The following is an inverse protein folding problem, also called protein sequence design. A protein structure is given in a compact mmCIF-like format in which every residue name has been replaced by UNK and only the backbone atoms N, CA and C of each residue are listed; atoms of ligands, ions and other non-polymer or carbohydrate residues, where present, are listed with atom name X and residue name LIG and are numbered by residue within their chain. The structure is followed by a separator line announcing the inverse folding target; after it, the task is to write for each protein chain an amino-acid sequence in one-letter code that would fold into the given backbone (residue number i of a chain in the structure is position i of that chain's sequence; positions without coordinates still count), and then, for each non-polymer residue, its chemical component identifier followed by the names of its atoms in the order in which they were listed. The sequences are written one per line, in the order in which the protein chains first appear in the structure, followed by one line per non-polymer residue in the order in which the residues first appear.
data_IF_091992526246
#
_entry.id   IF_091992526246
#
_cell.length_a   1.000
_cell.length_b   1.000
_cell.length_c   1.000
_cell.angle_alpha   90.00
_cell.angle_beta   90.00
_cell.angle_gamma   90.00
#
_symmetry.space_group_name_H-M   'P 1'
#
loop_
_entity.id
_entity.type
_entity.pdbx_description
1 polymer ?
#
# COMPACT_ATOMS: atom_id res chain seq x y z
N UNK A 1 10.09 -35.15 -13.10
CA UNK A 1 9.49 -35.77 -11.74
C UNK A 1 8.43 -34.62 -11.24
N UNK A 2 9.14 -33.44 -11.02
CA UNK A 2 7.96 -32.06 -10.19
C UNK A 2 7.05 -31.82 -11.16
N UNK A 3 7.84 -31.30 -12.91
CA UNK A 3 6.60 -31.04 -13.72
C UNK A 3 5.39 -32.01 -14.20
N UNK A 4 5.54 -33.39 -13.97
CA UNK A 4 4.92 -34.04 -14.16
C UNK A 4 3.74 -34.78 -12.90
N UNK A 5 4.24 -33.76 -11.49
CA UNK A 5 2.67 -33.87 -10.44
C UNK A 5 2.41 -32.24 -10.62
N UNK A 6 3.07 -31.59 -10.89
CA UNK A 6 2.46 -29.99 -11.32
C UNK A 6 1.13 -30.77 -12.73
N UNK A 7 1.69 -31.27 -13.80
CA UNK A 7 0.79 -31.41 -14.90
C UNK A 7 -0.38 -32.20 -14.09
N UNK A 8 -0.19 -33.30 -13.44
CA UNK A 8 -1.23 -34.30 -12.72
C UNK A 8 -2.22 -34.01 -11.85
N UNK A 9 -1.98 -32.39 -11.39
CA UNK A 9 -2.51 -31.84 -9.89
C UNK A 9 -1.87 -32.80 -8.70
N UNK A 10 -1.11 -33.49 -8.70
CA UNK A 10 -0.63 -33.84 -7.18
C UNK A 10 0.17 -32.86 -6.63
N UNK A 11 0.24 -31.64 -7.19
CA UNK A 11 1.12 -30.93 -6.47
C UNK A 11 0.83 -29.39 -6.89
N UNK A 12 0.25 -27.88 -6.18
CA UNK A 12 -0.36 -26.99 -6.91
C UNK A 12 1.51 -26.15 -7.28
N UNK A 13 2.32 -26.27 -6.22
CA UNK A 13 3.76 -26.03 -6.79
C UNK A 13 4.94 -27.16 -6.16
N UNK A 14 5.95 -26.94 -6.87
CA UNK A 14 7.17 -28.22 -6.64
C UNK A 14 8.10 -27.58 -6.23
N UNK A 15 9.41 -27.65 -5.32
CA UNK A 15 10.70 -27.41 -4.90
C UNK A 15 11.42 -28.82 -5.91
N UNK A 16 12.42 -28.04 -6.80
CA UNK A 16 13.28 -29.48 -7.31
C UNK A 16 14.53 -28.57 -7.62
N UNK A 17 15.40 -29.27 -7.14
CA UNK A 17 17.15 -29.49 -7.18
C UNK A 17 17.68 -30.24 -7.22
N UNK A 18 19.15 -29.85 -6.90
CA UNK A 18 20.18 -31.07 -6.66
C UNK A 18 21.18 -30.42 -5.83
N UNK A 19 21.60 -31.42 -5.08
CA UNK A 19 22.66 -31.08 -4.17
C UNK A 19 23.94 -31.96 -4.09
N UNK A 20 25.53 -31.14 -3.99
CA UNK A 20 26.66 -31.85 -3.93
C UNK A 20 27.00 -30.83 -2.97
N UNK A 21 27.64 -32.09 -2.18
CA UNK A 21 28.78 -31.86 -1.01
C UNK A 21 29.48 -32.70 -0.97
N UNK A 22 31.26 -31.98 -0.84
CA UNK A 22 32.39 -32.75 -0.86
C UNK A 22 32.69 -32.90 0.79
N UNK A 23 32.31 -33.27 1.36
CA UNK A 23 33.09 -33.53 2.83
C UNK A 23 34.02 -34.19 2.82
N UNK A 24 34.22 -34.97 2.28
CA UNK A 24 35.73 -36.02 2.68
C UNK A 24 35.83 -36.42 1.06
N UNK A 25 37.53 -36.75 1.20
CA UNK A 25 38.43 -36.31 0.15
C UNK A 25 38.33 -37.85 -1.05
N UNK A 26 37.47 -39.11 -0.31
CA UNK A 26 37.19 -40.94 -0.81
C UNK A 26 36.90 -40.27 -2.20
N UNK A 27 35.43 -39.73 -2.72
CA UNK A 27 35.18 -39.06 -3.74
C UNK A 27 36.22 -38.70 -5.21
N UNK A 28 36.84 -37.91 -4.52
CA UNK A 28 38.02 -37.01 -5.19
C UNK A 28 38.90 -38.00 -5.49
N UNK A 29 39.42 -38.95 -4.74
CA UNK A 29 40.80 -39.65 -4.87
C UNK A 29 39.76 -40.70 -6.12
N UNK A 30 38.92 -41.40 -6.07
CA UNK A 30 38.33 -42.40 -6.65
C UNK A 30 38.13 -41.98 -7.86
N UNK A 31 37.53 -40.54 -8.56
CA UNK A 31 36.94 -39.69 -9.49
C UNK A 31 38.59 -39.61 -10.11
N UNK A 32 40.10 -39.77 -9.27
CA UNK A 32 41.43 -39.10 -10.22
C UNK A 32 41.41 -40.75 -10.34
N UNK A 33 41.69 -42.12 -9.72
CA UNK A 33 42.23 -43.34 -10.03
C UNK A 33 41.47 -43.10 -11.44
N UNK A 34 39.97 -43.18 -11.75
CA UNK A 34 39.13 -43.33 -12.99
C UNK A 34 39.36 -42.21 -14.12
N UNK A 35 40.85 -41.86 -14.01
CA UNK A 35 40.78 -40.07 -14.82
C UNK A 35 39.96 -39.16 -15.29
N UNK A 36 39.14 -39.31 -14.46
CA UNK A 36 37.96 -38.46 -14.51
C UNK A 36 38.16 -36.91 -14.14
N UNK A 37 38.95 -36.63 -13.13
CA UNK A 37 39.41 -35.58 -12.17
C UNK A 37 40.08 -34.89 -13.59
N UNK A 38 40.46 -33.70 -13.59
CA UNK A 38 41.48 -32.38 -14.49
C UNK A 38 42.50 -32.30 -13.61
N UNK A 39 43.57 -32.88 -13.69
CA UNK A 39 44.72 -32.51 -13.32
C UNK A 39 45.14 -31.34 -12.79
N UNK A 40 44.65 -30.41 -13.31
CA UNK A 40 44.83 -28.71 -13.41
C UNK A 40 43.26 -28.42 -12.31
N UNK A 41 42.58 -29.00 -12.27
CA UNK A 41 41.11 -28.72 -11.37
C UNK A 41 40.31 -27.93 -12.32
N UNK A 42 40.35 -27.89 -13.59
CA UNK A 42 39.80 -26.88 -14.85
C UNK A 42 38.91 -27.81 -15.45
N UNK A 43 37.57 -27.59 -15.62
CA UNK A 43 36.65 -28.04 -16.80
C UNK A 43 36.73 -26.98 -18.04
N UNK A 44 37.91 -27.57 -19.04
CA UNK A 44 37.86 -27.11 -20.47
C UNK A 44 36.60 -27.70 -21.54
N UNK A 45 35.51 -27.01 -20.76
CA UNK A 45 34.64 -27.24 -22.27
C UNK A 45 34.56 -26.88 -23.50
N UNK A 46 35.00 -27.50 -24.58
CA UNK A 46 35.03 -27.47 -26.00
C UNK A 46 36.44 -26.94 -26.07
N UNK A 47 37.42 -27.09 -25.19
CA UNK A 47 38.43 -26.75 -25.60
C UNK A 47 39.49 -27.48 -26.49
N UNK A 48 40.40 -27.38 -27.44
CA UNK A 48 41.54 -28.75 -27.88
C UNK A 48 41.96 -29.61 -26.19
N UNK A 49 42.32 -28.75 -25.70
CA UNK A 49 43.06 -28.81 -23.98
C UNK A 49 42.02 -29.31 -22.95
N UNK A 50 40.55 -29.96 -23.23
CA UNK A 50 40.41 -30.70 -22.62
C UNK A 50 40.63 -32.27 -22.09
N UNK A 51 40.70 -31.93 -20.69
CA UNK A 51 41.37 -32.87 -20.03
C UNK A 51 41.09 -33.40 -19.16
N UNK A 52 39.85 -33.69 -18.86
CA UNK A 52 38.60 -34.18 -17.85
C UNK A 52 38.09 -32.83 -17.58
N UNK A 53 36.97 -33.01 -16.14
CA UNK A 53 36.20 -32.26 -15.41
C UNK A 53 36.89 -31.77 -13.91
N UNK A 54 37.11 -30.64 -13.55
CA UNK A 54 37.20 -30.12 -12.09
C UNK A 54 35.75 -30.57 -11.38
N UNK A 55 35.46 -31.27 -10.06
CA UNK A 55 34.39 -31.65 -9.77
C UNK A 55 34.77 -30.42 -8.61
N UNK A 56 33.21 -30.15 -8.56
CA UNK A 56 32.64 -29.36 -7.16
C UNK A 56 31.40 -29.33 -6.38
N UNK A 57 31.70 -28.01 -5.59
CA UNK A 57 30.00 -28.34 -4.40
C UNK A 57 29.04 -27.45 -5.05
N UNK A 58 27.90 -27.81 -4.85
CA UNK A 58 26.60 -26.91 -5.26
C UNK A 58 24.96 -27.30 -4.54
N UNK A 59 24.46 -26.50 -4.66
CA UNK A 59 22.68 -26.40 -4.45
C UNK A 59 22.02 -25.83 -5.16
N UNK A 60 21.35 -25.86 -5.62
CA UNK A 60 20.89 -25.24 -6.69
C UNK A 60 18.90 -25.55 -6.92
N UNK A 61 18.14 -24.82 -6.14
CA UNK A 61 16.97 -25.12 -6.27
C UNK A 61 16.11 -23.99 -7.37
N UNK A 62 14.84 -24.90 -7.87
CA UNK A 62 14.05 -24.23 -8.75
C UNK A 62 12.53 -24.43 -7.87
N UNK A 63 11.89 -23.72 -8.13
CA UNK A 63 10.33 -23.47 -7.41
C UNK A 63 9.58 -23.34 -8.89
N UNK A 64 9.03 -24.37 -8.92
CA UNK A 64 7.54 -24.44 -9.72
C UNK A 64 6.29 -24.52 -9.77
N UNK A 65 5.61 -23.69 -10.29
CA UNK A 65 4.04 -23.95 -10.29
C UNK A 65 3.70 -23.81 -11.93
N UNK A 66 2.39 -24.00 -11.86
CA UNK A 66 1.48 -23.82 -13.40
C UNK A 66 1.57 -22.69 -13.72
N UNK A 67 1.99 -22.46 -15.27
CA UNK A 67 1.78 -20.72 -16.01
C UNK A 67 0.56 -20.06 -14.94
N UNK A 68 -0.65 -20.23 -15.49
CA UNK A 68 -1.78 -19.84 -14.89
C UNK A 68 -1.78 -19.76 -13.43
N UNK A 69 -0.86 -20.85 -12.52
CA UNK A 69 -1.07 -20.16 -11.14
C UNK A 69 -0.23 -19.54 -10.92
N UNK A 70 0.72 -19.16 -11.67
CA UNK A 70 2.27 -17.81 -11.29
C UNK A 70 0.97 -16.76 -11.55
N UNK A 71 0.51 -16.22 -13.16
CA UNK A 71 0.41 -15.76 -13.45
C UNK A 71 -0.92 -15.08 -12.55
N UNK A 72 -2.07 -16.16 -12.23
CA UNK A 72 -3.35 -15.52 -11.23
C UNK A 72 -2.41 -15.27 -9.74
N UNK A 73 -1.50 -15.74 -9.65
CA UNK A 73 -0.79 -15.20 -8.37
C UNK A 73 -0.07 -13.94 -8.54
N UNK A 74 0.21 -14.21 -9.62
CA UNK A 74 0.94 -12.14 -9.83
C UNK A 74 2.81 -12.86 -9.58
N UNK A 75 3.04 -14.05 -9.76
CA UNK A 75 4.26 -14.32 -9.28
C UNK A 75 5.38 -13.92 -10.53
N UNK A 76 6.68 -13.89 -10.34
CA UNK A 76 7.72 -13.42 -10.92
C UNK A 76 7.54 -14.76 -11.68
N UNK A 77 7.96 -14.47 -13.03
CA UNK A 77 8.10 -15.96 -13.93
C UNK A 77 9.40 -15.67 -14.85
N UNK A 78 10.41 -15.88 -14.35
CA UNK A 78 12.05 -15.90 -14.82
C UNK A 78 11.97 -16.80 -16.21
N UNK A 79 10.82 -18.10 -16.39
CA UNK A 79 11.28 -18.93 -17.52
C UNK A 79 10.62 -17.81 -18.68
N UNK A 80 9.83 -16.57 -18.65
CA UNK A 80 9.73 -15.87 -19.45
C UNK A 80 10.98 -15.58 -20.75
N UNK A 81 12.00 -15.85 -20.09
CA UNK A 81 13.10 -15.87 -20.87
C UNK A 81 13.75 -16.58 -21.82
N UNK A 82 13.35 -17.99 -21.23
CA UNK A 82 13.26 -19.39 -22.02
C UNK A 82 12.20 -18.75 -23.46
N UNK A 83 11.29 -18.16 -24.04
CA UNK A 83 10.43 -17.96 -25.12
C UNK A 83 11.20 -17.51 -25.98
N UNK A 84 12.21 -16.46 -25.80
CA UNK A 84 12.68 -15.85 -26.39
C UNK A 84 13.90 -16.50 -26.85
N UNK A 85 14.54 -17.67 -26.34
CA UNK A 85 15.32 -18.89 -26.76
C UNK A 85 15.20 -19.56 -28.20
N UNK A 86 13.22 -20.41 -27.34
CA UNK A 86 12.85 -20.96 -28.22
C UNK A 86 11.80 -20.47 -29.52
N UNK A 87 11.36 -19.42 -28.87
CA UNK A 87 10.39 -18.61 -30.31
C UNK A 87 11.41 -17.98 -31.29
N UNK A 88 12.55 -18.07 -31.55
CA UNK A 88 13.55 -17.20 -33.02
C UNK A 88 13.20 -17.86 -33.92
N UNK A 89 12.21 -17.27 -34.63
CA UNK A 89 11.69 -17.87 -36.17
C UNK A 89 12.79 -17.33 -37.18
N UNK A 90 13.69 -16.70 -36.77
CA UNK A 90 14.86 -15.99 -38.08
C UNK A 90 16.15 -16.56 -37.34
N UNK A 91 16.72 -17.70 -38.15
CA UNK A 91 17.94 -18.45 -37.70
C UNK A 91 19.22 -17.20 -38.75
N UNK A 92 19.49 -16.64 -38.26
CA UNK A 92 20.51 -16.10 -39.25
C UNK A 92 21.68 -15.93 -38.29
N UNK A 93 21.66 -15.42 -36.54
CA UNK A 93 22.84 -15.77 -36.07
C UNK A 93 23.20 -17.21 -35.44
N UNK A 94 24.56 -17.33 -35.44
CA UNK A 94 25.51 -18.46 -35.09
C UNK A 94 24.98 -18.80 -33.74
N UNK A 95 24.66 -20.31 -33.20
CA UNK A 95 24.02 -20.62 -32.20
C UNK A 95 24.97 -20.91 -31.27
N UNK A 96 24.90 -20.21 -29.72
CA UNK A 96 25.59 -19.69 -28.93
C UNK A 96 26.03 -21.11 -27.73
N UNK A 97 26.98 -21.67 -27.93
CA UNK A 97 27.74 -22.47 -27.19
C UNK A 97 28.29 -22.63 -25.97
N UNK A 98 27.97 -22.95 -24.56
CA UNK A 98 28.80 -22.51 -23.31
C UNK A 98 28.04 -23.22 -22.26
N UNK A 99 29.39 -23.61 -21.21
CA UNK A 99 28.86 -24.42 -20.00
C UNK A 99 29.44 -23.60 -19.29
N UNK A 100 28.59 -23.88 -17.87
CA UNK A 100 28.76 -23.35 -16.53
C UNK A 100 30.17 -24.26 -15.87
N UNK A 101 30.43 -25.27 -16.27
CA UNK A 101 31.18 -26.11 -15.73
C UNK A 101 32.54 -25.31 -16.13
N UNK A 102 33.29 -25.02 -16.60
CA UNK A 102 34.52 -23.83 -16.94
C UNK A 102 34.54 -23.04 -15.96
N UNK A 103 33.36 -21.86 -15.44
CA UNK A 103 33.36 -21.63 -14.15
C UNK A 103 33.48 -21.71 -12.95
N UNK A 104 32.57 -22.44 -12.42
CA UNK A 104 31.97 -23.44 -11.63
C UNK A 104 32.62 -24.77 -11.51
N UNK A 105 33.41 -25.67 -12.38
CA UNK A 105 33.28 -26.92 -12.09
C UNK A 105 32.32 -27.85 -12.60
N UNK A 106 32.35 -29.07 -12.01
CA UNK A 106 31.41 -29.57 -12.23
C UNK A 106 30.26 -30.21 -11.42
N UNK A 107 29.44 -29.60 -10.40
CA UNK A 107 28.56 -30.13 -9.38
C UNK A 107 28.19 -31.01 -9.04
N UNK A 108 28.22 -31.76 -9.98
CA UNK A 108 27.54 -33.40 -9.93
C UNK A 108 25.92 -33.26 -10.15
N UNK A 109 25.42 -33.66 -8.87
CA UNK A 109 23.77 -34.04 -8.26
C UNK A 109 23.16 -32.54 -9.01
N UNK A 110 23.70 -31.56 -8.82
CA UNK A 110 23.30 -29.91 -8.87
C UNK A 110 23.38 -29.31 -10.40
N UNK A 111 24.13 -29.70 -11.39
CA UNK A 111 25.27 -29.46 -12.60
C UNK A 111 24.33 -29.23 -13.20
N UNK A 112 22.79 -30.02 -13.65
CA UNK A 112 21.41 -29.81 -14.35
C UNK A 112 21.18 -28.38 -13.90
N UNK A 113 20.67 -28.15 -13.14
CA UNK A 113 19.97 -26.88 -12.67
C UNK A 113 20.53 -25.37 -12.49
N UNK A 114 22.00 -26.00 -11.97
CA UNK A 114 22.31 -24.27 -12.28
C UNK A 114 22.73 -24.12 -14.09
N UNK A 115 22.58 -24.78 -14.50
CA UNK A 115 22.30 -24.90 -16.40
C UNK A 115 21.07 -23.85 -16.53
N UNK A 116 20.50 -24.20 -16.47
CA UNK A 116 18.82 -23.60 -15.99
C UNK A 116 18.70 -22.31 -15.39
N UNK A 117 19.35 -22.15 -14.59
CA UNK A 117 19.16 -20.54 -13.48
C UNK A 117 20.52 -19.82 -14.52
N UNK A 118 21.43 -20.27 -15.28
CA UNK A 118 21.99 -19.49 -16.06
C UNK A 118 21.17 -18.73 -17.17
N UNK A 119 20.76 -19.52 -17.54
CA UNK A 119 19.90 -19.16 -18.91
C UNK A 119 18.78 -18.07 -18.10
N UNK A 120 17.87 -18.34 -17.22
CA UNK A 120 17.44 -17.42 -16.70
C UNK A 120 18.31 -16.13 -16.06
N UNK A 121 19.27 -15.94 -15.57
CA UNK A 121 20.13 -15.02 -15.10
C UNK A 121 20.28 -14.03 -16.84
N UNK A 122 20.21 -14.45 -17.50
CA UNK A 122 20.65 -13.77 -18.89
C UNK A 122 19.56 -12.58 -19.34
N UNK A 123 18.77 -12.46 -18.56
CA UNK A 123 17.81 -11.38 -18.53
C UNK A 123 16.86 -11.19 -17.21
N UNK A 124 17.74 -9.60 -17.07
CA UNK A 124 17.27 -8.86 -16.07
C UNK A 124 16.91 -7.42 -16.91
N UNK A 125 15.51 -7.23 -16.67
CA UNK A 125 14.95 -6.20 -16.75
C UNK A 125 14.74 -5.08 -15.34
N UNK A 126 15.05 -4.25 -15.47
CA UNK A 126 15.30 -2.50 -14.47
C UNK A 126 14.15 -2.26 -13.88
N UNK A 127 13.47 -1.93 -15.26
CA UNK A 127 12.63 -1.12 -14.94
C UNK A 127 11.04 -1.19 -14.39
N UNK A 128 10.63 -2.31 -14.44
CA UNK A 128 9.70 -3.01 -13.55
C UNK A 128 10.37 -2.95 -11.89
N UNK A 129 11.51 -2.75 -11.31
CA UNK A 129 11.65 -2.66 -9.82
C UNK A 129 11.18 -2.45 -8.86
N UNK A 130 10.76 -0.93 -8.59
CA UNK A 130 10.39 -0.61 -7.31
C UNK A 130 9.05 -0.92 -7.28
N UNK A 131 7.75 -1.03 -8.19
CA UNK A 131 6.62 -1.77 -7.72
C UNK A 131 6.61 -2.99 -7.47
N UNK A 132 7.15 -3.97 -8.06
CA UNK A 132 7.26 -5.28 -8.18
C UNK A 132 8.25 -5.61 -6.62
N UNK A 133 9.48 -4.90 -6.07
CA UNK A 133 9.67 -4.72 -4.58
C UNK A 133 8.78 -4.56 -3.63
N UNK A 134 7.98 -3.39 -3.46
CA UNK A 134 6.73 -3.17 -2.83
C UNK A 134 6.10 -4.41 -2.99
N UNK A 135 5.34 -4.60 -3.99
CA UNK A 135 4.20 -5.91 -3.93
C UNK A 135 4.90 -7.03 -3.07
N UNK A 136 6.15 -7.39 -3.31
CA UNK A 136 6.86 -8.38 -2.94
C UNK A 136 7.10 -8.56 -1.00
N UNK A 137 7.28 -7.18 -0.98
CA UNK A 137 7.57 -7.19 0.33
C UNK A 137 6.39 -7.03 1.59
N UNK A 138 5.63 -6.68 0.48
CA UNK A 138 3.89 -6.75 1.27
C UNK A 138 3.57 -7.60 1.55
N UNK A 139 3.35 -8.54 0.18
CA UNK A 139 2.28 -9.46 0.24
C UNK A 139 2.61 -10.87 0.25
N UNK A 140 4.27 -11.04 -0.32
CA UNK A 140 5.24 -12.40 -0.09
C UNK A 140 5.96 -12.72 0.99
N UNK A 141 5.97 -11.47 2.13
CA UNK A 141 6.89 -11.91 2.74
C UNK A 141 6.29 -12.36 4.44
N UNK A 142 6.28 -12.82 5.16
CA UNK A 142 5.85 -13.13 6.47
C UNK A 142 6.19 -11.67 7.49
N UNK A 143 5.34 -10.80 7.68
CA UNK A 143 5.61 -9.79 8.66
C UNK A 143 5.51 -10.13 9.68
N UNK A 144 6.11 -10.99 10.06
CA UNK A 144 5.80 -12.05 11.48
C UNK A 144 7.24 -11.24 12.33
N UNK A 145 8.43 -10.78 12.11
CA UNK A 145 9.38 -10.75 12.69
C UNK A 145 9.44 -9.11 13.72
N UNK A 146 10.09 -9.18 14.94
CA UNK A 146 9.68 -8.58 16.05
C UNK A 146 10.02 -6.72 15.64
N UNK A 147 11.44 -7.10 14.80
CA UNK A 147 11.65 -5.03 14.36
C UNK A 147 11.28 -5.24 12.83
N UNK A 148 11.05 -4.32 12.29
CA UNK A 148 10.47 -4.08 10.87
C UNK A 148 10.69 -2.57 10.72
N UNK A 149 11.42 -2.08 9.30
CA UNK A 149 11.39 -0.89 9.08
C UNK A 149 10.18 -0.63 7.36
N UNK A 150 9.93 0.46 7.98
CA UNK A 150 8.60 0.82 6.53
C UNK A 150 9.03 1.67 6.14
N UNK A 151 9.23 2.16 4.67
CA UNK A 151 9.54 2.89 3.87
C UNK A 151 8.68 3.55 3.24
N UNK A 152 8.02 4.53 2.73
CA UNK A 152 7.68 5.57 2.19
C UNK A 152 8.21 6.60 0.94
N UNK A 153 8.03 6.16 -0.14
CA UNK A 153 8.91 6.94 -1.10
C UNK A 153 8.03 6.97 -2.22
N UNK A 154 8.27 8.16 -3.12
CA UNK A 154 7.57 8.17 -4.74
C UNK A 154 8.57 7.84 -5.66
N UNK A 155 9.93 7.77 -5.23
CA UNK A 155 10.71 7.43 -6.18
C UNK A 155 12.27 6.83 -5.51
N UNK A 156 12.86 6.13 -6.46
CA UNK A 156 14.32 5.55 -6.12
C UNK A 156 15.41 6.31 -5.45
N UNK A 157 15.03 7.34 -5.66
CA UNK A 157 16.44 8.49 -5.21
C UNK A 157 15.86 8.38 -3.56
N UNK A 158 14.94 9.05 -3.43
CA UNK A 158 14.07 9.12 -2.12
C UNK A 158 14.20 7.83 -1.11
N UNK A 159 13.86 6.24 -1.48
CA UNK A 159 14.70 5.22 -0.83
C UNK A 159 16.00 5.04 -0.82
N UNK A 160 16.71 5.04 -1.65
CA UNK A 160 18.22 5.40 -1.40
C UNK A 160 18.39 6.20 -0.30
N UNK A 161 17.75 7.49 -0.09
CA UNK A 161 18.64 8.20 0.84
C UNK A 161 17.73 7.76 2.65
N UNK A 162 16.43 7.34 2.13
CA UNK A 162 15.86 6.53 3.29
C UNK A 162 16.74 5.25 4.19
N UNK A 163 17.15 4.01 3.09
CA UNK A 163 18.09 3.24 3.47
C UNK A 163 19.09 3.58 3.87
N UNK A 164 19.98 4.98 3.03
CA UNK A 164 21.07 5.30 4.18
C UNK A 164 20.78 6.05 5.18
N UNK A 165 19.81 6.26 5.75
CA UNK A 165 19.13 7.07 7.13
C UNK A 165 19.24 5.90 8.20
N UNK A 166 17.96 4.90 7.40
CA UNK A 166 18.00 3.62 8.20
C UNK A 166 19.66 2.65 8.43
N UNK A 167 20.27 2.99 7.41
CA UNK A 167 21.83 2.47 7.83
C UNK A 167 23.18 2.84 9.14
N UNK A 168 22.47 4.48 8.93
CA UNK A 168 23.68 5.14 9.48
C UNK A 168 22.96 6.19 11.22
N UNK A 169 21.04 5.35 11.33
CA UNK A 169 20.64 5.28 12.22
C UNK A 169 19.66 6.76 12.92
N UNK A 170 19.74 7.33 11.69
CA UNK A 170 18.81 9.17 11.34
C UNK A 170 17.63 8.87 10.78
N UNK A 171 16.88 9.38 11.17
CA UNK A 171 15.37 9.59 11.08
C UNK A 171 15.27 10.36 9.65
N UNK A 172 14.77 10.05 9.10
CA UNK A 172 14.12 10.39 7.54
C UNK A 172 12.89 10.29 7.41
N UNK A 173 11.81 11.65 6.79
CA UNK A 173 10.74 11.67 6.55
C UNK A 173 10.26 10.10 5.80
N UNK A 174 9.11 9.38 6.19
CA UNK A 174 8.57 8.24 5.47
C UNK A 174 9.25 6.93 5.67
N UNK A 175 10.39 6.61 6.86
CA UNK A 175 11.19 6.08 7.82
C UNK A 175 10.75 6.09 9.04
N UNK A 176 10.09 4.70 8.81
CA UNK A 176 9.27 4.31 10.76
C UNK A 176 10.24 3.10 10.73
N UNK A 177 10.17 2.87 12.15
CA UNK A 177 10.96 1.55 12.70
C UNK A 177 9.98 1.35 13.73
N UNK A 178 9.69 0.05 13.37
CA UNK A 178 8.62 -0.62 14.23
C UNK A 178 9.43 -1.73 14.94
N UNK A 179 9.26 -2.09 16.92
CA UNK A 179 9.41 -3.22 17.75
C UNK A 179 8.00 -3.62 17.63
N UNK A 180 8.02 -4.59 17.25
CA UNK A 180 6.43 -5.15 17.86
C UNK A 180 6.44 -6.34 18.95
N UNK A 181 5.99 -6.01 20.02
CA UNK A 181 6.03 -6.75 21.22
C UNK A 181 5.58 -8.26 20.91
N UNK A 182 6.67 -9.30 21.78
CA UNK A 182 6.03 -10.09 22.00
C UNK A 182 4.81 -10.95 21.85
N UNK A 183 4.21 -9.78 22.18
CA UNK A 183 2.38 -10.53 22.11
C UNK A 183 1.62 -10.07 21.27
N UNK A 184 0.92 -10.23 20.51
CA UNK A 184 -0.21 -9.21 19.65
C UNK A 184 -0.97 -8.65 20.35
N UNK A 185 -0.74 -6.93 20.37
CA UNK A 185 -2.01 -6.27 20.81
C UNK A 185 -2.70 -5.93 19.49
N UNK A 186 -3.96 -6.20 20.01
CA UNK A 186 -4.93 -6.37 19.36
C UNK A 186 -5.10 -4.55 19.42
N UNK A 187 -4.78 -3.55 18.46
CA UNK A 187 -4.77 -2.23 18.65
C UNK A 187 -6.31 -1.64 17.91
N UNK A 188 -6.60 -1.22 18.96
CA UNK A 188 -8.21 -0.97 18.85
C UNK A 188 -8.06 0.49 18.46
N UNK A 189 -8.79 0.32 16.97
CA UNK A 189 -8.46 1.29 16.01
C UNK A 189 -10.31 2.43 16.37
N UNK A 190 -10.03 3.93 16.73
CA UNK A 190 -10.98 4.92 16.63
C UNK A 190 -11.20 5.48 15.39
N UNK A 191 -12.33 5.90 14.28
CA UNK A 191 -12.35 6.45 13.58
C UNK A 191 -12.90 7.76 13.82
N UNK A 192 -12.33 9.17 14.15
CA UNK A 192 -12.79 10.31 14.39
C UNK A 192 -13.04 11.28 13.31
N UNK A 193 -14.56 11.40 13.18
CA UNK A 193 -14.91 12.35 12.09
C UNK A 193 -15.48 13.82 12.52
N UNK A 194 -14.27 14.23 11.56
CA UNK A 194 -14.17 15.80 12.06
C UNK A 194 -15.43 17.01 11.40
N UNK A 195 -16.01 17.66 12.61
CA UNK A 195 -16.56 19.00 11.88
C UNK A 195 -16.44 20.17 10.84
N UNK A 196 -16.70 20.98 10.44
CA UNK A 196 -16.75 22.10 9.57
C UNK A 196 -15.59 22.64 10.09
N UNK A 197 -14.66 23.27 9.21
CA UNK A 197 -13.16 23.98 9.45
C UNK A 197 -12.13 23.01 8.61
N UNK A 198 -11.68 22.07 8.48
CA UNK A 198 -10.98 21.37 7.62
C UNK A 198 -11.47 21.47 6.26
N UNK A 199 -12.08 21.94 5.70
CA UNK A 199 -12.60 21.47 4.40
C UNK A 199 -11.48 23.03 3.38
N UNK A 200 -10.84 22.38 2.34
CA UNK A 200 -10.22 23.31 1.60
C UNK A 200 -10.07 22.97 -0.17
N UNK A 201 -10.00 24.10 -1.05
CA UNK A 201 -9.94 23.95 -2.07
C UNK A 201 -9.48 22.22 -2.79
N UNK A 202 -9.78 21.79 -3.68
CA UNK A 202 -8.82 20.51 -4.69
C UNK A 202 -9.09 19.31 -3.51
N UNK A 203 -9.48 19.40 -2.09
CA UNK A 203 -9.48 18.50 -1.71
C UNK A 203 -9.88 16.71 -1.94
N UNK A 204 -8.54 15.99 -1.65
CA UNK A 204 -9.28 14.54 -2.35
C UNK A 204 -8.97 14.45 -3.92
N UNK A 205 -8.67 15.75 -4.13
CA UNK A 205 -7.91 15.37 -6.03
C UNK A 205 -6.86 14.61 -6.63
N UNK A 206 -6.03 14.67 -6.17
CA UNK A 206 -5.30 12.93 -6.26
C UNK A 206 -5.77 12.10 -6.15
N UNK A 207 -6.55 11.66 -5.16
CA UNK A 207 -7.28 10.48 -4.51
C UNK A 207 -8.19 10.11 -5.98
N UNK A 208 -9.06 11.78 -6.43
CA UNK A 208 -9.91 11.14 -7.28
C UNK A 208 -9.42 10.63 -8.53
N UNK A 209 -7.70 11.03 -8.83
CA UNK A 209 -6.97 10.61 -10.24
C UNK A 209 -6.26 9.15 -10.07
N UNK A 210 -5.89 8.70 -8.84
CA UNK A 210 -5.10 7.20 -7.84
C UNK A 210 -5.79 6.17 -7.40
N UNK A 211 -6.84 6.82 -7.04
CA UNK A 211 -7.65 5.51 -6.37
C UNK A 211 -9.26 5.40 -6.94
N UNK A 212 -9.26 3.82 -7.88
CA UNK A 212 -10.40 3.86 -8.28
C UNK A 212 -11.91 3.61 -7.06
N UNK A 213 -11.59 3.26 -6.21
CA UNK A 213 -12.31 3.04 -5.45
C UNK A 213 -12.99 4.49 -5.12
N UNK A 214 -12.24 5.59 -4.39
CA UNK A 214 -12.63 6.87 -4.16
C UNK A 214 -13.18 7.55 -5.35
N UNK A 215 -12.72 7.62 -6.15
CA UNK A 215 -13.60 8.13 -7.74
C UNK A 215 -14.57 7.23 -7.93
N UNK A 216 -14.83 6.03 -7.69
CA UNK A 216 -16.16 5.57 -7.78
C UNK A 216 -17.15 6.11 -6.66
N UNK A 217 -16.91 6.09 -5.72
CA UNK A 217 -18.01 6.18 -4.38
C UNK A 217 -17.81 7.91 -3.91
N UNK A 218 -17.02 8.41 -4.79
CA UNK A 218 -17.51 10.60 -4.84
C UNK A 218 -18.64 10.66 -5.79
N UNK A 219 -18.23 9.77 -7.25
CA UNK A 219 -19.04 10.07 -8.46
C UNK A 219 -20.53 9.68 -7.77
N UNK A 220 -20.90 8.67 -7.10
CA UNK A 220 -22.20 8.30 -6.32
C UNK A 220 -22.47 9.04 -5.54
N UNK A 221 -21.44 9.53 -4.28
CA UNK A 221 -22.40 10.67 -3.42
C UNK A 221 -22.95 11.94 -4.17
N UNK A 222 -22.19 12.21 -5.15
CA UNK A 222 -22.29 13.70 -6.08
C UNK A 222 -23.55 13.48 -6.74
N UNK A 223 -23.67 11.90 -7.21
CA UNK A 223 -25.31 11.78 -8.14
C UNK A 223 -26.09 11.74 -7.28
N UNK A 224 -26.31 11.52 -6.16
CA UNK A 224 -27.18 11.65 -5.08
C UNK A 224 -27.24 12.73 -4.49
N UNK A 225 -26.42 13.56 -4.20
CA UNK A 225 -26.43 15.01 -3.96
C UNK A 225 -27.45 16.19 -5.07
N UNK A 226 -26.39 15.77 -6.08
CA UNK A 226 -27.37 16.25 -7.29
C UNK A 226 -28.88 16.08 -7.42
N UNK A 227 -29.38 15.62 -7.68
CA UNK A 227 -30.74 14.78 -7.33
C UNK A 227 -31.39 15.81 -6.10
N UNK A 228 -31.39 15.53 -5.02
CA UNK A 228 -31.73 16.54 -4.08
C UNK A 228 -31.76 18.30 -3.76
N UNK A 229 -30.75 18.59 -4.24
CA UNK A 229 -30.12 19.91 -4.67
C UNK A 229 -30.85 20.79 -5.86
N UNK A 230 -31.54 19.91 -6.86
CA UNK A 230 -32.16 19.99 -7.79
C UNK A 230 -31.08 20.46 -8.90
N UNK A 231 -30.14 20.31 -8.88
CA UNK A 231 -28.70 20.55 -10.47
C UNK A 231 -28.42 21.69 -9.71
N UNK A 232 -28.77 22.83 -8.69
CA UNK A 232 -28.16 24.00 -8.09
C UNK A 232 -26.66 24.18 -7.64
N UNK A 233 -25.91 22.95 -7.52
CA UNK A 233 -24.57 22.85 -7.37
C UNK A 233 -24.00 21.24 -7.52
N UNK A 234 -22.63 21.11 -8.00
CA UNK A 234 -22.33 19.98 -7.61
C UNK A 234 -21.07 19.70 -6.90
N UNK A 235 -20.95 18.08 -6.44
CA UNK A 235 -19.55 18.45 -5.82
C UNK A 235 -18.32 18.17 -5.84
N UNK A 236 -18.68 17.49 -7.36
CA UNK A 236 -17.45 17.41 -7.99
C UNK A 236 -16.92 18.59 -8.75
N UNK A 237 -17.68 19.53 -9.06
CA UNK A 237 -17.49 20.83 -9.76
C UNK A 237 -16.45 21.48 -8.71
N UNK A 238 -16.84 21.67 -7.33
CA UNK A 238 -15.89 22.28 -6.47
C UNK A 238 -14.60 21.26 -6.09
N UNK A 239 -14.49 20.30 -5.85
CA UNK A 239 -13.79 19.40 -5.48
C UNK A 239 -12.36 18.95 -7.05
N UNK A 240 -12.79 18.61 -8.12
CA UNK A 240 -12.01 18.29 -9.29
C UNK A 240 -12.09 19.18 -10.37
N UNK A 241 -13.39 20.02 -11.06
CA UNK A 241 -13.46 20.53 -12.24
C UNK A 241 -13.15 22.01 -11.58
N UNK A 242 -13.29 22.67 -10.45
CA UNK A 242 -12.52 24.24 -10.41
C UNK A 242 -11.03 24.37 -10.86
N UNK A 243 -10.41 25.08 -11.42
CA UNK A 243 -8.88 25.25 -11.69
C UNK A 243 -8.39 26.29 -10.42
N UNK A 244 -9.45 26.94 -10.34
CA UNK A 244 -8.80 28.31 -9.65
C UNK A 244 -9.57 28.45 -8.32
N UNK A 245 -9.00 28.68 -6.91
CA UNK A 245 -9.17 28.82 -5.48
C UNK A 245 -10.23 29.91 -5.45
N UNK A 246 -9.57 30.76 -6.17
CA UNK A 246 -10.80 31.95 -5.95
C UNK A 246 -12.29 32.27 -6.20
N UNK A 247 -12.64 31.53 -7.05
CA UNK A 247 -14.00 30.85 -7.92
C UNK A 247 -14.38 29.57 -6.72
N UNK A 248 -13.94 29.33 -5.93
CA UNK A 248 -14.42 28.12 -4.97
C UNK A 248 -15.29 28.45 -3.85
N UNK A 249 -16.64 27.63 -3.74
CA UNK A 249 -17.82 27.95 -3.05
C UNK A 249 -17.82 26.75 -1.82
N UNK A 250 -16.44 26.15 -1.36
CA UNK A 250 -16.01 25.40 -0.49
C UNK A 250 -15.82 25.66 0.92
N UNK A 251 -16.40 26.85 1.06
CA UNK A 251 -16.30 27.27 2.07
C UNK A 251 -17.68 27.65 2.72
N UNK A 252 -18.66 27.77 1.69
CA UNK A 252 -20.11 28.09 2.13
C UNK A 252 -20.56 27.12 2.83
N UNK A 253 -21.29 27.09 3.90
CA UNK A 253 -22.21 25.50 4.85
C UNK A 253 -22.56 24.35 4.37
N UNK A 254 -23.11 24.44 3.60
CA UNK A 254 -23.95 23.65 2.71
C UNK A 254 -22.64 23.04 1.36
N UNK A 255 -22.34 23.74 1.22
CA UNK A 255 -21.38 22.86 0.07
C UNK A 255 -20.28 22.31 1.39
N UNK A 256 -19.44 22.95 2.05
CA UNK A 256 -18.91 22.70 2.90
C UNK A 256 -19.09 21.41 3.60
N UNK A 257 -20.21 21.25 4.50
CA UNK A 257 -20.29 19.63 4.65
C UNK A 257 -21.02 18.96 4.23
N UNK A 258 -21.38 19.06 3.16
CA UNK A 258 -21.65 18.01 1.88
C UNK A 258 -20.26 17.63 1.65
N UNK A 259 -19.14 18.49 1.24
CA UNK A 259 -17.74 17.79 0.84
C UNK A 259 -17.07 17.62 2.03
N UNK A 260 -17.42 17.90 2.76
CA UNK A 260 -16.84 16.72 4.32
C UNK A 260 -16.91 15.39 4.16
N UNK A 261 -18.68 15.45 4.40
CA UNK A 261 -19.10 13.93 4.41
C UNK A 261 -18.84 13.14 3.19
N UNK A 262 -18.79 13.61 2.35
CA UNK A 262 -18.23 12.62 1.30
C UNK A 262 -16.82 12.90 1.21
N UNK A 263 -15.93 13.25 1.36
CA UNK A 263 -14.34 13.09 1.71
C UNK A 263 -14.01 11.82 3.18
N UNK A 264 -14.79 12.59 4.01
CA UNK A 264 -14.63 11.65 5.30
C UNK A 264 -15.27 10.25 5.43
N UNK A 265 -16.67 9.56 4.50
CA UNK A 265 -16.94 8.38 3.93
C UNK A 265 -15.93 7.74 3.02
N UNK A 266 -15.55 8.33 1.99
CA UNK A 266 -14.78 7.97 0.79
C UNK A 266 -13.44 7.29 1.60
N UNK A 267 -13.03 8.39 2.32
CA UNK A 267 -11.60 7.69 3.09
C UNK A 267 -12.02 6.95 4.20
N UNK A 268 -13.15 6.68 4.81
CA UNK A 268 -13.34 5.37 5.68
C UNK A 268 -13.32 4.81 4.69
N UNK A 269 -13.99 4.42 3.74
CA UNK A 269 -14.33 3.87 2.72
C UNK A 269 -13.03 2.56 2.23
N UNK A 270 -11.76 3.70 1.84
CA UNK A 270 -10.81 3.65 1.70
C UNK A 270 -9.76 2.79 2.74
N UNK A 271 -9.40 3.28 3.85
CA UNK A 271 -9.45 2.80 5.31
C UNK A 271 -10.03 0.92 5.20
N UNK A 272 -11.50 0.63 4.93
CA UNK A 272 -11.97 -0.04 5.41
C UNK A 272 -11.44 -1.51 4.25
N UNK A 273 -11.29 -0.85 2.95
CA UNK A 273 -10.70 -1.92 1.65
C UNK A 273 -9.24 -2.50 1.80
N UNK A 274 -8.47 -1.70 3.08
CA UNK A 274 -7.70 -1.69 3.45
C UNK A 274 -7.10 -3.09 4.69
N UNK A 275 -8.97 -3.46 4.88
CA UNK A 275 -8.89 -3.70 6.42
C UNK A 275 -8.64 -3.24 7.32
N UNK A 276 -8.63 -1.76 7.72
CA UNK A 276 -8.91 -1.08 8.63
C UNK A 276 -9.91 -1.10 9.64
N UNK A 277 -10.51 -1.54 10.34
CA UNK A 277 -11.41 -1.38 10.87
C UNK A 277 -11.92 -0.86 12.37
N UNK A 278 -12.66 0.42 12.58
CA UNK A 278 -12.88 1.07 14.16
C UNK A 278 -13.42 0.04 14.84
N UNK A 279 -13.11 -0.15 15.75
CA UNK A 279 -13.54 -0.60 16.47
C UNK A 279 -14.45 0.68 17.72
N UNK A 280 -14.86 1.85 17.23
CA UNK A 280 -15.63 2.64 17.67
C UNK A 280 -15.16 3.68 17.18
N UNK A 281 -16.04 4.78 16.87
CA UNK A 281 -16.60 5.74 16.11
C UNK A 281 -16.84 6.67 16.94
N UNK A 282 -15.77 7.83 16.74
CA UNK A 282 -16.52 9.23 17.41
C UNK A 282 -16.51 10.54 16.29
N UNK A 283 -17.59 11.24 16.25
CA UNK A 283 -18.11 12.88 15.49
C UNK A 283 -17.70 13.80 16.65
N UNK A 284 -17.33 15.07 15.39
CA UNK A 284 -17.91 16.23 16.16
C UNK A 284 -18.91 17.32 15.14
N UNK A 285 -19.74 17.73 15.76
CA UNK A 285 -20.46 19.08 15.27
C UNK A 285 -21.16 17.41 13.82
N UNK A 286 -20.85 18.40 12.74
CA UNK A 286 -21.14 18.16 10.94
C UNK A 286 -20.49 17.30 10.88
N UNK A 287 -19.68 16.16 11.48
CA UNK A 287 -18.84 15.25 11.46
C UNK A 287 -19.87 14.06 11.47
N UNK A 288 -21.01 14.20 12.58
CA UNK A 288 -22.16 12.95 12.77
C UNK A 288 -22.70 12.27 11.75
N UNK A 289 -22.80 13.40 10.70
CA UNK A 289 -23.51 12.34 9.54
C UNK A 289 -22.53 11.79 8.59
N UNK A 290 -21.48 11.68 8.76
CA UNK A 290 -20.37 10.38 7.83
C UNK A 290 -20.23 9.68 9.04
N UNK A 291 -20.53 9.48 10.94
CA UNK A 291 -20.04 8.65 11.52
C UNK A 291 -20.91 8.08 11.51
N UNK A 292 -22.28 8.83 11.19
CA UNK A 292 -23.54 7.45 11.35
C UNK A 292 -23.86 7.17 10.11
N UNK A 293 -23.60 7.22 8.85
CA UNK A 293 -23.26 6.51 7.41
C UNK A 293 -22.29 5.44 7.72
N UNK A 294 -21.14 5.51 8.33
CA UNK A 294 -20.10 4.79 8.35
C UNK A 294 -20.50 3.94 9.69
N UNK A 295 -20.91 3.90 10.75
CA UNK A 295 -21.79 3.00 11.47
C UNK A 295 -23.06 2.16 11.08
N UNK A 296 -23.06 2.69 10.23
CA UNK A 296 -24.25 1.56 9.48
C UNK A 296 -25.69 2.57 9.72
N UNK A 297 -26.04 3.23 10.64
CA UNK A 297 -26.89 3.82 11.04
C UNK A 297 -27.77 4.57 10.26
N UNK A 298 -27.18 5.08 8.97
CA UNK A 298 -28.35 6.01 7.94
C UNK A 298 -27.73 5.27 6.83
N UNK A 299 -28.57 5.50 5.68
CA UNK A 299 -28.34 4.80 4.23
C UNK A 299 -27.54 6.48 3.96
N UNK A 300 -27.22 6.28 2.67
CA UNK A 300 -26.67 7.19 1.40
C UNK A 300 -27.73 8.35 1.87
N UNK A 301 -28.86 7.79 1.01
CA UNK A 301 -30.58 8.85 0.79
C UNK A 301 -31.15 9.56 1.49
N UNK A 302 -31.12 9.25 3.07
CA UNK A 302 -31.49 9.60 4.33
C UNK A 302 -30.10 10.59 4.88
N UNK A 303 -29.12 10.68 4.81
CA UNK A 303 -28.12 11.43 5.03
C UNK A 303 -27.92 12.35 4.12
N UNK A 304 -27.82 12.43 2.36
CA UNK A 304 -27.51 13.48 1.53
C UNK A 304 -29.41 14.57 1.91
N UNK A 305 -30.24 13.59 2.80
CA UNK A 305 -31.35 14.27 2.68
C UNK A 305 -31.71 15.13 3.88
N UNK A 306 -30.24 14.95 5.29
CA UNK A 306 -30.33 15.54 6.27
C UNK A 306 -29.33 16.52 5.61
N UNK A 307 -28.14 16.27 4.89
CA UNK A 307 -27.37 17.39 4.57
C UNK A 307 -28.21 18.77 3.38
N UNK A 308 -28.87 18.18 2.95
CA UNK A 308 -29.50 19.48 2.13
C UNK A 308 -30.89 19.95 2.95
N UNK A 309 -31.06 19.49 3.58
CA UNK A 309 -32.35 20.25 4.30
C UNK A 309 -32.00 21.32 5.02
N UNK A 310 -30.52 21.02 5.27
CA UNK A 310 -30.42 22.29 6.05
C UNK A 310 -30.57 22.00 7.80
N UNK A 311 -31.03 20.93 8.33
CA UNK A 311 -31.55 20.28 9.48
C UNK A 311 -30.72 20.80 9.99
N UNK A 312 -31.25 21.35 11.40
CA UNK A 312 -30.28 21.41 12.78
C UNK A 312 -29.64 20.34 13.25
N UNK A 313 -28.07 20.61 13.76
CA UNK A 313 -27.57 19.42 14.28
C UNK A 313 -28.72 18.31 15.45
N UNK A 314 -29.38 19.68 16.30
CA UNK A 314 -30.03 19.55 17.06
C UNK A 314 -31.27 18.31 16.65
N UNK A 315 -31.90 18.71 15.38
CA UNK A 315 -33.04 18.01 15.10
C UNK A 315 -32.42 16.24 14.69
N UNK A 316 -30.97 16.04 13.98
CA UNK A 316 -30.36 15.11 13.52
C UNK A 316 -30.23 14.46 14.96
N UNK A 317 -29.59 14.85 15.80
CA UNK A 317 -29.11 14.25 17.36
C UNK A 317 -30.85 13.97 18.29
N UNK A 318 -32.05 14.65 17.79
CA UNK A 318 -32.93 14.46 18.09
C UNK A 318 -33.75 13.08 17.88
N UNK A 319 -33.58 12.54 16.31
CA UNK A 319 -34.41 11.66 15.65
C UNK A 319 -33.39 10.56 15.63
N UNK A 320 -32.07 10.99 16.14
CA UNK A 320 -31.07 9.89 15.90
C UNK A 320 -31.02 8.49 17.69
N UNK A 321 -30.63 10.07 18.47
CA UNK A 321 -30.34 10.21 19.68
C UNK A 321 -31.05 10.94 21.15
N UNK A 322 -32.56 10.18 20.81
CA UNK A 322 -33.66 10.71 22.14
C UNK A 322 -32.65 10.30 23.59
N UNK A 323 -32.70 11.19 24.47
CA UNK A 323 -32.33 10.82 25.38
C UNK A 323 -31.14 12.19 26.32
N UNK A 324 -31.25 13.33 25.51
CA UNK A 324 -29.99 13.59 26.18
C UNK A 324 -30.05 15.14 25.85
N UNK A 325 -29.94 16.57 26.58
CA UNK A 325 -30.62 17.74 26.16
C UNK A 325 -29.97 18.74 27.11
N UNK A 326 -29.31 19.73 27.12
CA UNK A 326 -29.81 21.36 27.44
C UNK A 326 -29.13 22.24 26.95
N UNK A 327 -29.43 23.67 26.08
CA UNK A 327 -29.62 25.16 26.31
C UNK A 327 -28.12 25.61 26.36
N UNK A 328 -28.07 26.27 25.52
CA UNK A 328 -26.37 27.20 25.38
C UNK A 328 -25.17 26.71 25.92
N UNK A 329 -24.63 26.06 24.70
CA UNK A 329 -23.86 24.97 25.60
C UNK A 329 -22.46 25.39 25.05
N UNK A 330 -21.53 25.13 25.97
CA UNK A 330 -19.96 24.99 25.19
C UNK A 330 -20.63 24.11 23.85
N UNK A 331 -19.91 25.33 22.54
CA UNK A 331 -20.47 24.74 21.36
C UNK A 331 -19.59 23.19 21.42
N UNK A 332 -18.21 22.76 21.80
CA UNK A 332 -17.65 21.59 21.87
C UNK A 332 -16.33 21.89 23.19
N UNK A 333 -15.99 21.44 24.15
CA UNK A 333 -14.85 21.22 24.45
C UNK A 333 -14.11 20.69 24.13
N UNK A 334 -12.76 20.83 22.95
CA UNK A 334 -11.89 19.99 22.78
C UNK A 334 -10.66 19.10 23.46
N UNK A 335 -10.63 20.02 24.59
CA UNK A 335 -9.50 20.02 25.40
C UNK A 335 -9.68 20.68 26.29
N UNK A 336 -8.91 20.22 27.83
CA UNK A 336 -9.13 21.08 29.17
C UNK A 336 -8.74 22.44 29.05
N UNK A 337 -8.18 22.66 27.88
CA UNK A 337 -7.74 24.37 27.26
C UNK A 337 -8.16 24.88 26.32
N UNK A 338 -8.85 24.17 24.97
CA UNK A 338 -9.84 24.88 24.48
C UNK A 338 -11.49 23.85 24.23
N UNK A 339 -11.78 25.43 24.06
CA UNK A 339 -13.37 25.28 24.17
C UNK A 339 -13.63 26.19 23.55
N UNK A 340 -14.72 25.44 22.13
CA UNK A 340 -15.39 26.38 21.31
C UNK A 340 -16.80 27.23 21.97
N UNK A 341 -16.96 28.32 21.86
CA UNK A 341 -18.32 28.77 22.52
C UNK A 341 -18.91 29.35 21.24
N UNK A 342 -20.53 29.50 21.06
CA UNK A 342 -21.34 29.49 20.11
C UNK A 342 -22.62 29.88 20.73
N UNK A 343 -22.58 31.72 20.16
CA UNK A 343 -23.82 32.72 20.41
C UNK A 343 -24.07 33.25 19.53
N UNK A 344 -24.93 34.60 19.70
CA UNK A 344 -25.36 35.28 19.12
C UNK A 344 -24.01 36.40 18.76
N UNK A 345 -24.04 36.86 17.72
CA UNK A 345 -22.95 38.06 17.41
C UNK A 345 -22.06 39.23 18.22
N UNK A 346 -23.32 39.75 18.91
CA UNK A 346 -23.22 40.85 20.43
C UNK A 346 -22.73 39.67 21.22
N UNK A 347 -23.51 38.57 21.71
CA UNK A 347 -22.61 37.70 23.05
C UNK A 347 -21.01 37.42 22.86
N UNK A 348 -21.03 36.69 21.28
CA UNK A 348 -19.57 36.14 20.95
C UNK A 348 -18.38 37.75 21.07
N UNK A 349 -18.99 38.90 20.67
CA UNK A 349 -17.89 40.13 20.86
C UNK A 349 -17.79 40.54 22.55
N UNK A 350 -18.94 40.66 23.33
CA UNK A 350 -19.02 41.15 24.35
C UNK A 350 -17.81 39.84 25.31
N UNK A 351 -17.58 38.74 25.01
CA UNK A 351 -16.83 37.50 25.40
C UNK A 351 -15.83 37.85 25.34
N UNK A 352 -15.31 38.12 23.82
CA UNK A 352 -13.85 38.52 23.28
C UNK A 352 -13.41 39.51 23.73
N UNK A 353 -14.21 41.21 23.76
CA UNK A 353 -13.46 42.30 24.57
C UNK A 353 -13.11 42.14 25.79
N UNK A 354 -14.34 41.10 26.81
CA UNK A 354 -14.06 41.23 28.07
C UNK A 354 -13.09 40.01 28.56
N UNK A 355 -12.69 38.85 27.70
CA UNK A 355 -11.48 38.14 27.46
C UNK A 355 -10.14 38.59 27.16
N UNK A 356 -10.12 39.60 26.42
CA UNK A 356 -8.61 40.19 26.17
C UNK A 356 -8.45 41.21 27.73
N UNK A 357 -9.41 41.64 28.46
CA UNK A 357 -8.97 41.88 29.75
C UNK A 357 -8.27 40.59 31.48
N UNK A 358 -8.65 39.63 30.67
CA UNK A 358 -7.79 38.64 31.01
C UNK A 358 -7.06 37.93 30.63
N UNK A 359 -5.62 38.55 30.85
CA UNK A 359 -4.43 37.71 30.21
C UNK A 359 -4.63 36.90 29.05
N UNK A 360 -4.24 37.09 27.92
CA UNK A 360 -3.54 36.63 26.87
C UNK A 360 -3.18 35.17 26.52
N UNK A 361 -4.42 34.46 26.53
CA UNK A 361 -4.06 33.16 26.21
C UNK A 361 -4.72 32.99 25.24
N UNK A 362 -4.62 32.66 23.64
CA UNK A 362 -5.05 31.87 22.30
C UNK A 362 -6.71 32.03 22.48
N UNK A 363 -7.34 33.03 21.51
CA UNK A 363 -8.65 33.05 21.28
C UNK A 363 -8.06 33.42 19.41
N UNK A 364 -8.51 32.03 18.94
CA UNK A 364 -8.95 32.70 17.21
C UNK A 364 -10.76 32.77 17.02
N UNK A 365 -11.25 33.97 16.25
CA UNK A 365 -12.35 34.22 16.03
C UNK A 365 -12.71 34.09 14.41
N UNK A 366 -13.66 33.17 14.11
CA UNK A 366 -13.46 33.35 12.69
C UNK A 366 -15.37 33.61 13.02
N UNK A 367 -15.61 35.34 12.22
CA UNK A 367 -16.88 35.89 12.11
C UNK A 367 -17.36 35.70 10.72
N UNK A 368 -18.81 34.99 10.62
CA UNK A 368 -19.35 35.18 8.99
C UNK A 368 -20.52 36.19 9.75
N UNK A 369 -20.88 37.38 8.49
CA UNK A 369 -21.26 38.29 8.19
C UNK A 369 -22.75 37.80 8.34
#
# INVERSE_FOLDING_TARGET
MAVQCLRTNEADMAVCGGVNGIFTPESFLQHSFLGAQSPDGRSRSFSVDANSYAKDDGLDLLLLKQLSDAERGGDPIEANCLDRFFNRSNLDPPLLLGSLKSNLGHTEGAADVISLIKVAMYHNDDQAFLQRISQQLLLKRTISYPHSAIFVFLNRQQLQEQINAFLTEQASPGLSLISRPTKPLVQKICFVFSGQGPQWWAMGRHLYESEPLFNKWINVIDGEMTKINNDEWRLLEELIEKKNEEESRINDTNIAQSTLFAIQVVLAALLISWNIYPSSIISHSAGVQAAAFVAGRLTLEETVRILALSMSEDEVENKLLKGIEHLACIAVVNSPRSVTISGDGKTIDEIQTNSFNLKSECIQSTSSY
#
